data_IF_514030369029
#
_entry.id   IF_514030369029
#
_cell.length_a   1.000
_cell.length_b   1.000
_cell.length_c   1.000
_cell.angle_alpha   90.00
_cell.angle_beta   90.00
_cell.angle_gamma   90.00
#
_symmetry.space_group_name_H-M   'P 1'
#
loop_
_entity.id
_entity.type
_entity.pdbx_description
1 polymer ?
#
# COMPACT_ATOMS: atom_id res chain seq x y z
N UNK A 1 22.09 -25.46 1.84
CA UNK A 1 21.11 -25.09 1.25
C UNK A 1 21.33 -23.29 1.55
N UNK A 2 20.96 -22.33 0.77
CA UNK A 2 21.15 -20.80 1.72
C UNK A 2 19.93 -20.69 3.00
N UNK A 3 20.12 -19.89 3.76
CA UNK A 3 19.13 -19.23 5.08
C UNK A 3 18.92 -18.25 4.39
N UNK A 4 17.81 -18.09 4.27
CA UNK A 4 16.92 -16.55 4.22
C UNK A 4 15.93 -16.54 5.78
N UNK A 5 16.11 -15.16 5.82
CA UNK A 5 15.56 -14.76 7.29
C UNK A 5 14.48 -13.41 6.97
N UNK A 6 13.63 -13.18 7.67
CA UNK A 6 12.85 -12.28 7.68
C UNK A 6 13.36 -10.58 9.31
N UNK A 7 14.07 -9.78 8.58
CA UNK A 7 14.54 -8.94 9.19
C UNK A 7 13.66 -7.72 9.96
N UNK A 8 12.54 -7.65 9.49
CA UNK A 8 11.92 -6.19 9.18
C UNK A 8 10.28 -6.61 9.02
N UNK A 9 9.49 -6.43 9.72
CA UNK A 9 7.67 -6.33 9.33
C UNK A 9 7.70 -5.17 9.21
N UNK A 10 6.58 -4.62 8.57
CA UNK A 10 5.52 -3.64 8.28
C UNK A 10 3.97 -3.84 8.01
N UNK A 11 3.29 -3.57 8.80
CA UNK A 11 1.42 -3.60 8.61
C UNK A 11 1.00 -2.50 8.84
N UNK A 12 -0.16 -2.36 7.66
CA UNK A 12 -1.24 -1.97 7.73
C UNK A 12 -2.19 -2.22 7.71
N UNK A 13 -3.41 -2.98 8.55
CA UNK A 13 -4.68 -3.77 8.49
C UNK A 13 -5.57 -2.54 8.61
N UNK A 14 -6.86 -3.27 8.31
CA UNK A 14 -8.28 -3.07 9.22
C UNK A 14 -8.30 -3.52 10.60
N UNK A 15 -7.34 -3.99 11.48
CA UNK A 15 -7.17 -4.57 12.61
C UNK A 15 -6.31 -3.26 13.18
N UNK A 16 -5.06 -2.86 12.51
CA UNK A 16 -4.12 -1.97 13.14
C UNK A 16 -3.13 -1.22 12.05
N UNK A 17 -2.58 0.18 12.60
CA UNK A 17 -1.97 0.63 11.93
C UNK A 17 -0.27 0.31 11.80
N UNK A 18 -0.29 -0.61 12.42
CA UNK A 18 1.43 -1.10 12.53
C UNK A 18 1.00 -2.42 13.18
N UNK A 19 2.71 -2.99 13.51
CA UNK A 19 2.46 -4.74 13.69
C UNK A 19 2.01 -4.74 14.73
N UNK A 20 2.45 -4.27 15.56
CA UNK A 20 2.26 -4.34 17.23
C UNK A 20 0.66 -4.19 17.35
N UNK A 21 0.14 -3.17 17.29
CA UNK A 21 -1.32 -2.87 17.28
C UNK A 21 -2.18 -4.40 16.29
N UNK A 22 -1.50 -4.68 15.57
CA UNK A 22 -1.91 -5.64 14.23
C UNK A 22 -2.26 -6.96 15.17
N UNK A 23 -0.81 -7.12 15.44
CA UNK A 23 -0.86 -8.38 16.48
C UNK A 23 -1.76 -7.89 17.79
N UNK A 24 -1.62 -7.68 18.47
CA UNK A 24 -2.29 -7.32 19.72
C UNK A 24 -3.68 -7.37 19.62
N UNK A 25 -4.60 -6.99 18.21
CA UNK A 25 -5.57 -7.12 18.05
C UNK A 25 -5.79 -8.66 17.20
N UNK A 26 -5.07 -8.97 16.76
CA UNK A 26 -5.46 -10.61 15.69
C UNK A 26 -5.53 -11.39 17.53
N UNK A 27 -4.60 -11.40 18.44
CA UNK A 27 -4.78 -12.24 19.40
C UNK A 27 -5.69 -11.89 20.58
N UNK A 28 -6.37 -11.11 20.46
CA UNK A 28 -7.41 -10.69 21.25
C UNK A 28 -8.72 -11.25 20.62
N UNK A 29 -8.44 -11.76 19.12
CA UNK A 29 -10.25 -12.33 18.04
C UNK A 29 -10.68 -10.63 17.40
N UNK A 30 -10.22 -9.55 18.14
CA UNK A 30 -10.73 -8.50 17.21
C UNK A 30 -10.77 -8.61 15.77
N UNK A 31 -12.00 -8.55 15.31
CA UNK A 31 -12.63 -7.98 14.11
C UNK A 31 -12.30 -7.10 13.30
N UNK A 32 -11.12 -6.75 12.21
CA UNK A 32 -11.01 -5.60 11.08
C UNK A 32 -12.41 -5.60 10.07
N UNK A 33 -13.53 -6.28 10.06
CA UNK A 33 -14.67 -6.28 9.49
C UNK A 33 -15.52 -5.07 9.53
N UNK A 34 -16.11 -4.03 9.27
CA UNK A 34 -16.80 -3.33 9.63
C UNK A 34 -17.69 -3.16 8.40
N UNK A 35 -18.93 -2.02 8.84
CA UNK A 35 -19.81 -1.40 8.54
C UNK A 35 -19.30 -0.70 7.44
N UNK A 36 -19.87 -0.16 6.05
CA UNK A 36 -19.03 0.48 5.35
C UNK A 36 -20.16 2.15 5.49
N UNK A 37 -19.26 2.95 5.55
CA UNK A 37 -19.63 4.54 6.08
C UNK A 37 -19.43 5.30 4.84
N UNK A 38 -18.02 4.88 4.34
CA UNK A 38 -17.50 5.77 3.35
C UNK A 38 -17.84 6.37 1.71
N UNK A 39 -19.15 5.13 1.32
CA UNK A 39 -19.80 5.32 0.09
C UNK A 39 -21.30 4.64 0.38
N UNK A 40 -22.32 5.01 -0.58
CA UNK A 40 -23.55 4.62 -0.12
C UNK A 40 -23.55 3.04 -0.58
N UNK A 41 -23.82 2.09 0.02
CA UNK A 41 -24.07 0.68 0.14
C UNK A 41 -25.65 0.04 -0.13
N UNK A 42 -26.55 1.33 -0.29
CA UNK A 42 -27.62 0.66 0.32
C UNK A 42 -28.30 -0.28 -0.91
N UNK A 43 -27.83 -0.19 -2.53
CA UNK A 43 -28.44 -1.35 -3.01
C UNK A 43 -27.26 -2.11 -3.60
N UNK A 44 -25.87 -2.03 -2.63
CA UNK A 44 -25.02 -3.64 -2.71
C UNK A 44 -25.42 -4.78 -1.90
N UNK A 45 -25.31 -6.18 -1.92
CA UNK A 45 -25.72 -7.34 -1.69
C UNK A 45 -24.50 -7.26 -0.10
N UNK A 46 -23.35 -6.65 0.08
CA UNK A 46 -22.36 -6.94 1.00
C UNK A 46 -22.83 -5.20 1.32
N UNK A 47 -22.65 -4.96 2.79
CA UNK A 47 -22.47 -3.72 3.54
C UNK A 47 -21.69 -3.38 4.43
N UNK A 48 -20.61 -4.77 4.36
CA UNK A 48 -19.67 -4.63 5.30
C UNK A 48 -18.21 -5.31 4.73
N UNK A 49 -16.64 -4.45 5.33
CA UNK A 49 -15.74 -4.79 4.80
C UNK A 49 -14.54 -4.94 5.40
N UNK A 50 -13.39 -5.10 5.55
CA UNK A 50 -12.23 -4.56 5.85
C UNK A 50 -11.33 -3.32 5.44
N UNK A 51 -11.60 -2.34 5.41
CA UNK A 51 -10.71 -1.64 5.42
C UNK A 51 -9.92 -0.70 5.99
N UNK A 52 -9.20 0.47 5.39
CA UNK A 52 -8.04 1.08 6.40
C UNK A 52 -9.27 2.05 6.94
N UNK A 53 -8.93 2.47 8.37
CA UNK A 53 -9.91 3.64 8.02
C UNK A 53 -9.15 5.33 8.24
N UNK A 54 -9.74 5.98 7.03
CA UNK A 54 -9.13 7.33 7.21
C UNK A 54 -10.21 8.11 7.42
N UNK A 55 -11.61 7.70 8.38
CA UNK A 55 -12.03 8.80 9.45
C UNK A 55 -11.70 9.51 10.76
N UNK A 56 -11.11 10.54 10.58
CA UNK A 56 -10.67 11.36 11.83
C UNK A 56 -11.49 11.11 13.11
N UNK A 57 -12.25 11.25 12.86
CA UNK A 57 -13.56 11.07 14.00
C UNK A 57 -13.75 9.35 14.42
N UNK A 58 -12.82 8.46 13.94
CA UNK A 58 -12.78 6.80 14.71
C UNK A 58 -11.32 6.54 15.64
N UNK A 59 -11.86 6.22 16.87
CA UNK A 59 -10.48 5.92 17.12
C UNK A 59 -9.19 4.92 16.45
N UNK A 60 -10.09 4.23 15.25
CA UNK A 60 -8.94 3.39 14.39
C UNK A 60 -8.51 4.75 12.98
N UNK A 61 -8.85 5.69 12.76
CA UNK A 61 -8.07 6.26 11.98
C UNK A 61 -6.76 6.24 12.41
N UNK A 62 -6.50 6.53 10.64
CA UNK A 62 -5.51 6.35 10.31
C UNK A 62 -4.93 7.18 9.36
N UNK A 63 -3.58 8.33 9.73
CA UNK A 63 -3.42 9.42 9.02
C UNK A 63 -2.25 9.47 7.78
N UNK A 64 -2.23 8.90 6.61
CA UNK A 64 -1.49 8.68 5.71
C UNK A 64 -0.04 9.86 6.09
N UNK A 65 -0.96 11.26 6.31
CA UNK A 65 0.11 12.47 6.63
C UNK A 65 1.20 12.25 7.55
N UNK A 66 1.00 10.98 8.10
CA UNK A 66 1.98 10.91 9.55
C UNK A 66 3.25 10.17 8.83
N UNK A 67 3.70 9.85 7.43
CA UNK A 67 4.22 8.86 6.97
C UNK A 67 4.62 9.21 5.35
N UNK A 68 3.71 9.87 5.20
CA UNK A 68 3.84 10.33 3.27
C UNK A 68 3.76 11.68 3.18
N UNK A 69 4.62 12.60 2.59
CA UNK A 69 4.46 14.12 2.09
C UNK A 69 3.07 14.13 1.28
N UNK A 70 2.42 15.30 1.41
CA UNK A 70 1.34 16.07 0.68
C UNK A 70 1.54 15.65 -0.60
N UNK A 71 2.89 15.64 -1.30
CA UNK A 71 2.84 15.26 -2.88
C UNK A 71 2.87 14.05 -3.21
N UNK A 72 3.47 13.31 -2.16
CA UNK A 72 3.28 12.11 -2.78
C UNK A 72 2.02 11.14 -2.46
N UNK A 73 1.21 11.88 -1.14
CA UNK A 73 -0.39 11.20 -1.25
C UNK A 73 -1.38 12.03 -2.18
N UNK A 74 -0.93 12.80 -3.13
CA UNK A 74 -1.54 13.10 -4.25
C UNK A 74 -1.04 13.16 -5.37
N UNK A 75 -0.27 12.06 -5.52
CA UNK A 75 0.64 11.41 -6.50
C UNK A 75 0.02 10.49 -7.10
N UNK A 76 -0.23 9.52 -5.92
CA UNK A 76 0.12 8.12 -5.98
C UNK A 76 -1.38 7.32 -5.45
N UNK A 77 -1.96 6.53 -5.93
CA UNK A 77 -3.41 6.08 -5.41
C UNK A 77 -2.90 5.19 -4.47
N UNK A 78 -3.71 5.05 -3.44
CA UNK A 78 -4.31 4.39 -1.86
C UNK A 78 -3.27 2.81 -2.00
N UNK A 79 -3.30 1.97 -2.81
CA UNK A 79 -2.07 0.53 -2.84
C UNK A 79 -0.76 1.40 -2.96
N UNK A 80 -0.47 2.29 -3.36
CA UNK A 80 0.74 2.99 -3.59
C UNK A 80 1.26 2.89 -2.11
N UNK A 81 0.43 3.90 -1.68
CA UNK A 81 0.44 5.09 -0.88
C UNK A 81 0.83 4.08 0.87
N UNK A 82 -0.31 3.00 0.82
CA UNK A 82 -0.12 1.81 1.68
C UNK A 82 1.40 1.34 1.42
N UNK A 83 1.41 0.53 0.72
CA UNK A 83 2.76 -0.03 0.37
C UNK A 83 3.70 0.73 0.59
N UNK A 84 4.18 1.81 0.13
CA UNK A 84 5.21 2.59 0.75
C UNK A 84 5.10 3.01 2.57
N UNK A 85 4.16 3.01 3.05
CA UNK A 85 3.90 3.13 4.43
C UNK A 85 4.30 1.50 5.25
N UNK A 86 3.92 0.34 4.50
CA UNK A 86 4.41 -0.84 5.11
C UNK A 86 5.73 -0.90 4.72
N UNK A 87 6.37 -0.78 3.74
CA UNK A 87 7.53 -0.76 3.71
C UNK A 87 8.20 0.13 4.02
N UNK A 88 7.80 1.03 4.70
CA UNK A 88 9.18 2.03 5.82
C UNK A 88 8.81 1.64 7.08
N UNK A 89 7.91 1.15 7.22
CA UNK A 89 8.12 0.34 8.92
C UNK A 89 8.37 -0.85 8.77
N UNK A 90 8.94 -1.63 7.83
CA UNK A 90 9.68 -2.60 7.85
C UNK A 90 11.16 -2.65 7.21
N UNK A 91 11.87 -1.53 6.33
CA UNK A 91 12.73 -1.19 6.52
C UNK A 91 13.28 -0.53 7.81
N UNK A 92 12.19 -0.03 8.53
CA UNK A 92 13.10 1.20 9.94
C UNK A 92 12.95 0.01 11.14
N UNK A 93 12.67 -1.42 10.92
CA UNK A 93 12.39 -2.32 11.82
C UNK A 93 13.45 -3.49 11.56
N UNK A 94 14.10 -3.69 9.79
CA UNK A 94 15.01 -4.36 9.77
C UNK A 94 16.30 -3.26 10.07
N UNK A 95 16.38 -1.89 10.29
CA UNK A 95 17.61 -0.92 10.57
C UNK A 95 18.38 -0.85 9.40
N UNK A 96 17.71 -1.30 8.09
CA UNK A 96 18.86 -0.73 7.04
C UNK A 96 18.21 0.49 6.20
N UNK A 97 17.96 1.48 7.16
CA UNK A 97 17.56 3.28 6.74
C UNK A 97 18.96 3.70 5.91
N UNK A 98 19.62 3.28 6.57
CA UNK A 98 21.14 4.05 6.28
C UNK A 98 22.10 3.23 5.52
N UNK A 99 21.83 2.77 4.27
CA UNK A 99 22.99 1.85 3.52
C UNK A 99 23.77 2.66 2.97
N UNK A 100 24.75 1.91 2.82
CA UNK A 100 26.10 2.72 1.70
C UNK A 100 25.53 2.62 0.68
N UNK A 101 26.42 3.03 -0.61
CA UNK A 101 25.58 3.00 -2.21
C UNK A 101 26.30 1.96 -2.91
N UNK A 102 27.12 1.05 -2.57
CA UNK A 102 27.34 -0.67 -2.78
C UNK A 102 26.06 -1.29 -2.19
N UNK A 103 25.67 -0.85 -0.84
CA UNK A 103 24.93 -1.73 -0.34
C UNK A 103 23.31 -1.66 -0.98
N UNK A 104 23.16 -0.33 -1.16
CA UNK A 104 21.92 -0.02 -2.19
C UNK A 104 22.13 -1.03 -3.49
N UNK A 105 22.78 -1.01 -3.91
CA UNK A 105 23.23 -1.42 -5.51
C UNK A 105 22.80 -3.41 -5.05
N UNK A 106 22.39 -3.58 -3.65
CA UNK A 106 22.63 -5.25 -3.18
C UNK A 106 21.08 -5.69 -2.91
N UNK A 107 20.42 -4.59 -2.90
CA UNK A 107 18.64 -4.11 -2.02
C UNK A 107 17.73 -3.96 -3.13
N UNK A 108 16.75 -5.53 -3.47
CA UNK A 108 16.22 -5.82 -4.57
C UNK A 108 14.69 -5.05 -4.01
N UNK A 109 13.62 -4.87 -4.89
CA UNK A 109 12.50 -4.60 -4.23
C UNK A 109 11.36 -5.64 -4.94
N UNK A 110 10.45 -6.70 -4.16
CA UNK A 110 9.88 -7.36 -4.88
C UNK A 110 8.10 -7.05 -3.98
N UNK A 111 7.44 -6.64 -4.66
CA UNK A 111 6.07 -6.17 -4.20
C UNK A 111 4.80 -6.43 -5.45
N UNK A 112 3.58 -6.68 -4.76
CA UNK A 112 2.63 -6.50 -5.96
C UNK A 112 1.61 -6.11 -5.22
N UNK A 113 0.32 -5.88 -6.09
CA UNK A 113 -0.80 -5.85 -5.76
C UNK A 113 -1.86 -6.38 -6.61
N UNK A 114 -2.95 -6.95 -5.69
CA UNK A 114 -3.95 -7.83 -7.00
C UNK A 114 -4.57 -7.07 -7.83
N UNK A 115 -4.66 -5.88 -7.96
CA UNK A 115 -5.59 -5.03 -8.79
C UNK A 115 -4.60 -3.55 -9.41
N UNK A 116 -4.07 -2.73 -8.30
CA UNK A 116 -3.64 -1.65 -8.52
C UNK A 116 -4.42 -0.45 -8.20
N UNK A 117 -4.31 0.97 -9.06
CA UNK A 117 -5.02 1.73 -8.99
C UNK A 117 -6.38 1.82 -9.32
N UNK A 118 -7.28 0.67 -8.77
CA UNK A 118 -8.58 0.73 -8.98
C UNK A 118 -9.30 1.92 -8.99
N UNK A 119 -9.19 2.81 -7.30
CA UNK A 119 -9.51 4.17 -7.38
C UNK A 119 -9.55 4.99 -8.32
N UNK A 120 -7.79 5.29 -8.72
CA UNK A 120 -7.67 6.24 -9.13
C UNK A 120 -8.39 5.58 -11.18
N UNK A 121 -7.94 5.05 -11.39
CA UNK A 121 -9.20 4.38 -12.94
C UNK A 121 -10.38 4.69 -12.63
N UNK A 122 -11.59 4.12 -11.99
CA UNK A 122 -12.52 4.36 -11.60
C UNK A 122 -13.03 6.05 -11.51
N UNK A 123 -12.50 6.96 -10.77
CA UNK A 123 -12.09 8.71 -10.99
C UNK A 123 -12.27 9.34 -11.81
N UNK A 124 -10.73 8.67 -12.64
CA UNK A 124 -10.83 9.06 -13.98
C UNK A 124 -11.63 8.65 -15.33
N UNK A 125 -12.28 7.83 -14.85
CA UNK A 125 -13.31 7.05 -15.56
C UNK A 125 -14.61 7.87 -15.76
N UNK A 126 -14.85 8.36 -15.11
CA UNK A 126 -16.31 8.98 -13.83
C UNK A 126 -15.83 11.13 -14.64
N UNK A 127 -14.12 11.30 -14.58
CA UNK A 127 -14.04 12.68 -14.79
C UNK A 127 -13.93 13.10 -16.61
N UNK A 128 -13.64 11.90 -17.34
CA UNK A 128 -13.75 11.65 -18.71
C UNK A 128 -15.42 11.74 -19.05
N UNK A 129 -15.91 10.81 -18.68
CA UNK A 129 -17.78 10.55 -18.71
C UNK A 129 -18.20 12.16 -18.35
N UNK A 130 -17.58 12.94 -17.44
CA UNK A 130 -18.01 14.66 -17.39
C UNK A 130 -17.79 15.30 -18.42
N UNK A 131 -19.13 15.74 -18.88
CA UNK A 131 -19.05 16.97 -20.11
C UNK A 131 -18.00 18.13 -19.75
N UNK A 132 -18.02 18.87 -18.59
CA UNK A 132 -17.81 20.00 -18.01
C UNK A 132 -15.75 19.58 -17.72
N UNK A 133 -15.56 18.17 -17.42
CA UNK A 133 -14.10 18.26 -16.38
C UNK A 133 -13.78 16.84 -17.75
N UNK A 134 -12.81 17.27 -18.87
CA UNK A 134 -12.11 16.55 -19.44
C UNK A 134 -10.29 16.28 -19.02
N UNK A 135 -10.16 16.81 -18.23
CA UNK A 135 -8.73 16.60 -18.00
C UNK A 135 -8.23 15.16 -16.94
N UNK A 136 -7.42 14.72 -16.94
CA UNK A 136 -6.95 13.94 -16.23
C UNK A 136 -5.88 14.15 -15.41
N UNK A 137 -5.54 13.54 -14.16
CA UNK A 137 -4.14 14.06 -13.29
C UNK A 137 -3.02 13.57 -14.75
N UNK A 138 -1.43 14.33 -14.59
CA UNK A 138 -0.75 13.99 -15.37
C UNK A 138 0.02 12.29 -14.59
N UNK A 139 -0.37 12.05 -13.67
CA UNK A 139 0.25 11.17 -12.29
C UNK A 139 -1.34 9.95 -12.93
N UNK A 140 -2.29 10.18 -13.49
CA UNK A 140 -3.02 9.25 -13.85
C UNK A 140 -2.12 7.54 -14.09
N UNK A 141 -1.74 7.89 -15.29
CA UNK A 141 -0.89 6.20 -15.19
C UNK A 141 0.14 5.84 -14.55
N UNK A 142 0.79 6.65 -13.61
CA UNK A 142 1.96 6.39 -12.80
C UNK A 142 1.24 5.80 -11.25
N UNK A 143 0.26 6.98 -10.97
CA UNK A 143 -0.79 6.34 -9.84
C UNK A 143 -1.89 4.98 -10.44
N UNK A 144 -1.76 4.52 -11.45
CA UNK A 144 -2.51 3.21 -11.45
C UNK A 144 -1.58 1.78 -11.33
N UNK A 145 -0.64 2.19 -11.87
CA UNK A 145 -0.07 0.95 -12.48
C UNK A 145 1.06 -0.06 -11.32
N UNK A 146 0.52 -1.41 -11.03
CA UNK A 146 0.89 -2.07 -10.27
C UNK A 146 2.49 -2.29 -10.07
N UNK A 147 3.39 -1.60 -10.70
CA UNK A 147 4.68 -1.50 -10.88
C UNK A 147 5.06 -0.47 -10.57
N UNK A 148 4.02 0.21 -10.34
CA UNK A 148 5.15 2.01 -9.44
C UNK A 148 5.14 1.79 -8.45
N UNK A 149 4.33 0.84 -7.51
CA UNK A 149 5.03 0.67 -6.28
C UNK A 149 6.09 0.16 -5.70
N UNK A 150 6.64 -0.76 -6.58
CA UNK A 150 7.95 -1.47 -6.37
C UNK A 150 9.16 -0.03 -6.84
N UNK A 151 8.69 0.28 -8.02
CA UNK A 151 9.56 2.01 -8.69
C UNK A 151 9.42 2.54 -7.15
N UNK A 152 8.06 3.50 -6.85
CA UNK A 152 8.45 4.20 -5.60
C UNK A 152 8.79 3.92 -4.47
N UNK A 153 8.71 2.47 -4.19
CA UNK A 153 9.62 1.96 -2.66
C UNK A 153 11.44 2.08 -3.67
N UNK A 154 12.04 1.87 -4.24
CA UNK A 154 13.15 1.75 -5.30
C UNK A 154 14.04 3.26 -5.14
N UNK A 155 12.75 4.30 -5.78
CA UNK A 155 13.58 5.74 -5.75
C UNK A 155 13.63 6.19 -4.56
N UNK A 156 12.42 5.95 -3.27
CA UNK A 156 12.65 6.50 -2.28
C UNK A 156 13.88 6.16 -1.55
N UNK A 157 13.91 5.30 -1.32
CA UNK A 157 15.25 4.76 -0.66
C UNK A 157 16.61 4.05 -1.47
N UNK A 158 16.49 4.34 -2.53
CA UNK A 158 17.75 4.59 -3.58
C UNK A 158 18.03 3.32 -3.84
N UNK A 159 17.08 2.19 -3.60
CA UNK A 159 17.73 0.49 -4.31
C UNK A 159 17.96 0.71 -5.81
N UNK A 160 19.01 -0.17 -5.33
CA UNK A 160 19.57 -0.68 -7.19
C UNK A 160 19.18 -2.10 -7.55
N UNK A 161 18.81 -2.82 -6.89
CA UNK A 161 19.09 -3.96 -7.42
C UNK A 161 17.90 -4.71 -8.11
N UNK A 162 17.46 -5.81 -8.27
CA UNK A 162 16.64 -6.27 -8.72
C UNK A 162 14.76 -5.87 -8.58
N UNK A 163 14.21 -5.10 -9.45
CA UNK A 163 12.71 -4.46 -9.46
C UNK A 163 11.66 -5.41 -10.13
N UNK A 164 10.85 -5.74 -9.17
CA UNK A 164 9.60 -6.79 -9.96
C UNK A 164 8.16 -6.27 -9.09
N UNK A 165 7.49 -6.19 -9.34
CA UNK A 165 6.38 -6.47 -9.20
C UNK A 165 5.14 -7.60 -10.00
N UNK A 166 4.77 -8.54 -9.00
CA UNK A 166 3.81 -9.67 -9.53
C UNK A 166 2.31 -9.07 -9.09
N UNK A 167 1.30 -9.93 -10.09
CA UNK A 167 0.03 -10.02 -10.10
C UNK A 167 -0.73 -11.39 -10.12
N UNK A 168 -0.95 -11.80 -8.69
CA UNK A 168 -1.35 -12.62 -8.74
C UNK A 168 -2.51 -12.47 -7.85
N UNK A 169 -3.64 -11.80 -8.17
CA UNK A 169 -4.91 -11.60 -7.49
C UNK A 169 -4.90 -11.51 -6.06
N UNK A 170 -5.28 -12.50 -4.75
CA UNK A 170 -5.12 -12.84 -3.39
C UNK A 170 -3.89 -13.10 -3.22
N UNK A 171 -2.98 -13.71 -3.82
CA UNK A 171 -1.90 -14.51 -3.88
C UNK A 171 -0.27 -13.79 -3.83
N UNK A 172 -1.21 -12.79 -4.67
CA UNK A 172 0.71 -11.27 -5.06
C UNK A 172 1.23 -11.32 -3.65
N UNK A 173 1.05 -11.16 -2.45
CA UNK A 173 1.73 -11.04 -1.18
C UNK A 173 2.79 -12.35 -1.29
N UNK A 174 2.15 -13.39 -1.16
CA UNK A 174 2.92 -14.66 -1.16
C UNK A 174 3.86 -14.88 -2.04
N UNK A 175 3.35 -14.80 -2.64
CA UNK A 175 4.10 -14.69 -4.32
C UNK A 175 5.71 -13.62 -4.92
N UNK A 176 5.21 -12.85 -4.00
CA UNK A 176 6.07 -11.74 -4.24
C UNK A 176 7.57 -12.33 -3.17
N UNK A 177 6.66 -12.95 -1.83
CA UNK A 177 7.57 -13.43 -0.91
C UNK A 177 8.68 -14.74 -1.42
N UNK A 178 7.72 -15.37 -2.43
CA UNK A 178 8.71 -16.19 -2.30
C UNK A 178 9.27 -16.55 -3.95
N UNK A 179 9.20 -15.12 -4.54
CA UNK A 179 10.30 -14.51 -5.93
C UNK A 179 11.51 -14.19 -5.13
N UNK A 180 11.35 -13.55 -4.35
CA UNK A 180 12.48 -12.78 -3.18
C UNK A 180 13.77 -13.75 -2.61
#
# INVERSE_FOLDING_TARGET
MRRVVVTGIGLLTSIGNNVETSWDNLIKCKSGIKKIKHFNVDDLPAKIAGFINNNPNDDSYFNAQSFLELKDIKRNDRFIQYGLIAASMAINDAGITNLSEEEKLKVGVSVGSGIGGLETIYEGSLTINNKDKKKLSPFFIPSSLVNLLSGQISIKYGFKGPNHSVVTACATGAHSIGDS
#
